data_IF_359937602773
#
_entry.id   IF_359937602773
#
_cell.length_a   1.000
_cell.length_b   1.000
_cell.length_c   1.000
_cell.angle_alpha   90.00
_cell.angle_beta   90.00
_cell.angle_gamma   90.00
#
_symmetry.space_group_name_H-M   'P 1'
#
loop_
_entity.id
_entity.type
_entity.pdbx_description
1 polymer ?
#
# COMPACT_ATOMS: atom_id res chain seq x y z
N UNK A 1 -0.42 -1.42 6.90
CA UNK A 1 -0.93 -2.84 5.76
C UNK A 1 -3.02 -1.94 5.65
N UNK A 2 -2.92 -1.48 4.29
CA UNK A 2 -4.09 -1.44 4.09
C UNK A 2 -4.93 -1.44 3.24
N UNK A 3 -6.52 -1.65 2.75
CA UNK A 3 -6.84 -1.21 1.68
C UNK A 3 -6.96 -0.49 0.80
N UNK A 4 -6.98 -0.27 -0.85
CA UNK A 4 -7.09 0.65 -1.01
C UNK A 4 -8.70 1.23 -1.21
N UNK A 5 -9.55 0.50 -1.15
CA UNK A 5 -10.99 0.79 -1.31
C UNK A 5 -11.59 0.36 -0.13
N UNK A 6 -12.00 1.03 1.29
CA UNK A 6 -12.82 0.83 2.12
C UNK A 6 -14.23 1.87 1.87
N UNK A 7 -15.32 1.15 2.72
CA UNK A 7 -16.72 2.29 3.10
C UNK A 7 -15.78 3.32 3.83
N UNK A 8 -16.65 4.58 3.39
CA UNK A 8 -16.23 5.81 4.28
C UNK A 8 -15.33 6.78 4.22
N UNK A 9 -13.59 6.19 4.64
CA UNK A 9 -12.74 6.68 4.61
C UNK A 9 -11.72 5.87 3.43
N UNK A 10 -10.83 5.49 2.78
CA UNK A 10 -10.16 5.07 1.69
C UNK A 10 -8.62 4.55 2.41
N UNK A 11 -7.53 3.85 2.18
CA UNK A 11 -6.97 3.52 2.63
C UNK A 11 -5.32 4.26 2.29
N UNK A 12 -5.46 4.78 1.39
CA UNK A 12 -4.94 6.10 1.00
C UNK A 12 -5.07 6.98 1.49
N UNK A 13 -6.08 7.42 2.20
CA UNK A 13 -6.62 9.00 2.94
C UNK A 13 -6.58 8.84 4.11
N UNK A 14 -6.20 7.43 4.85
CA UNK A 14 -5.78 7.32 6.05
C UNK A 14 -4.31 7.13 6.62
N UNK A 15 -3.70 6.75 5.35
CA UNK A 15 -2.08 6.60 5.19
C UNK A 15 -1.37 8.23 4.99
N UNK A 16 -2.34 9.32 4.36
CA UNK A 16 -1.70 10.46 4.35
C UNK A 16 -1.99 10.92 4.98
N UNK A 17 -3.40 10.90 5.86
CA UNK A 17 -3.48 11.38 7.43
C UNK A 17 -2.55 10.83 8.70
N UNK A 18 -1.89 9.60 8.65
CA UNK A 18 -0.92 9.53 9.69
C UNK A 18 0.46 9.51 8.92
N UNK A 19 0.64 9.73 8.31
CA UNK A 19 2.50 9.92 7.23
C UNK A 19 2.73 11.80 8.17
N UNK A 20 2.24 12.76 8.84
CA UNK A 20 2.74 13.65 9.03
C UNK A 20 2.98 13.11 10.87
N UNK A 21 2.38 12.05 11.40
CA UNK A 21 2.19 11.68 12.68
C UNK A 21 3.10 10.58 12.85
N UNK A 22 3.44 9.88 11.83
CA UNK A 22 4.46 8.75 11.37
C UNK A 22 5.27 9.14 10.41
N UNK A 23 6.53 9.60 10.14
CA UNK A 23 7.34 10.15 8.53
C UNK A 23 7.70 8.73 8.34
N UNK A 24 8.71 8.10 8.93
CA UNK A 24 9.22 7.03 8.86
C UNK A 24 8.25 5.64 8.33
N UNK A 25 6.89 5.91 8.43
CA UNK A 25 5.76 4.59 8.39
C UNK A 25 5.89 4.63 6.97
N UNK A 26 5.71 3.05 6.86
CA UNK A 26 5.95 2.34 5.24
C UNK A 26 4.33 1.81 5.52
N UNK A 27 3.91 1.68 3.80
CA UNK A 27 2.54 1.48 3.96
C UNK A 27 2.34 0.69 2.67
N UNK A 28 2.02 -0.43 2.65
CA UNK A 28 1.49 -1.19 1.46
C UNK A 28 0.08 -1.28 1.19
N UNK A 29 -0.25 -1.05 0.07
CA UNK A 29 -1.68 -1.09 -0.24
C UNK A 29 -1.80 -2.31 -0.91
N UNK A 30 -3.12 -2.68 -0.54
CA UNK A 30 -4.04 -3.64 -1.35
C UNK A 30 -5.21 -3.77 -1.64
N UNK A 31 -5.48 -4.17 -3.56
CA UNK A 31 -6.24 -4.25 -4.02
C UNK A 31 -6.97 -4.97 -4.98
N UNK A 32 -7.83 -5.53 -4.96
CA UNK A 32 -8.20 -6.59 -6.43
C UNK A 32 -9.22 -6.17 -7.43
N UNK A 33 -8.60 -4.79 -7.62
CA UNK A 33 -9.42 -3.56 -8.86
C UNK A 33 -8.56 -4.02 -9.54
N UNK A 34 -8.46 -4.21 -11.23
CA UNK A 34 -7.99 -3.78 -12.25
C UNK A 34 -6.76 -2.69 -12.58
N UNK A 35 -5.42 -2.64 -12.88
CA UNK A 35 -5.01 -1.34 -12.80
C UNK A 35 -5.39 0.17 -13.31
N UNK A 36 -6.22 0.19 -14.50
CA UNK A 36 -7.08 1.33 -14.58
C UNK A 36 -7.81 1.95 -13.49
N UNK A 37 -8.34 1.06 -12.03
CA UNK A 37 -8.93 2.07 -11.40
C UNK A 37 -7.80 2.10 -9.94
N UNK A 38 -6.55 1.42 -9.52
CA UNK A 38 -5.59 1.73 -9.27
C UNK A 38 -4.62 3.06 -9.71
N UNK A 39 -4.58 3.28 -10.95
CA UNK A 39 -4.04 4.30 -11.70
C UNK A 39 -4.74 5.54 -11.36
N UNK A 40 -6.05 5.67 -11.30
CA UNK A 40 -6.69 6.34 -11.53
C UNK A 40 -6.72 6.90 -9.93
N UNK A 41 -6.94 5.87 -9.05
CA UNK A 41 -6.75 6.50 -7.29
C UNK A 41 -5.30 7.18 -7.11
N UNK A 42 -4.18 7.06 -8.03
CA UNK A 42 -3.08 7.49 -7.91
C UNK A 42 -2.32 6.31 -7.06
N UNK A 43 -2.06 5.47 -6.90
CA UNK A 43 -1.50 4.21 -6.18
C UNK A 43 -0.49 3.39 -6.56
N UNK A 44 -0.32 3.72 -7.99
CA UNK A 44 0.51 3.48 -8.54
C UNK A 44 1.83 4.45 -9.36
N UNK A 45 2.07 5.19 -8.44
CA UNK A 45 2.79 6.47 -8.44
C UNK A 45 4.32 5.69 -7.83
N UNK A 46 5.07 5.94 -8.25
CA UNK A 46 6.32 5.48 -8.29
C UNK A 46 6.79 5.80 -6.44
N UNK A 47 7.26 4.56 -6.38
CA UNK A 47 7.52 4.90 -4.80
C UNK A 47 6.18 4.06 -3.39
N UNK A 48 5.39 3.74 -4.31
CA UNK A 48 4.00 3.19 -3.45
C UNK A 48 4.35 1.94 -3.29
N UNK A 49 4.16 1.36 -2.23
CA UNK A 49 3.97 -0.34 -2.21
C UNK A 49 3.08 -1.03 -2.14
N UNK A 50 2.89 -1.77 -3.47
CA UNK A 50 1.26 -2.40 -3.62
C UNK A 50 1.81 -3.32 -3.78
N UNK A 51 0.23 -4.21 -3.58
CA UNK A 51 -0.10 -5.99 -3.30
C UNK A 51 -1.10 -6.46 -3.84
N UNK A 52 -1.64 -6.94 -5.25
CA UNK A 52 -2.18 -6.97 -6.23
C UNK A 52 -2.94 -7.98 -5.32
N UNK A 53 -4.49 -8.22 -5.02
CA UNK A 53 -5.17 -9.59 -4.56
C UNK A 53 -5.71 -10.42 -5.51
N UNK A 54 -6.13 -11.02 -5.77
CA UNK A 54 -5.65 -12.47 -4.12
C UNK A 54 -4.14 -13.00 -4.81
N UNK A 55 -3.68 -12.57 -3.18
CA UNK A 55 -2.29 -12.94 -3.02
C UNK A 55 -2.20 -14.34 -1.51
N UNK A 56 -1.01 -15.14 -1.69
CA UNK A 56 -0.80 -16.16 -0.59
C UNK A 56 -0.33 -15.12 0.48
N UNK A 57 -0.16 -16.20 1.55
CA UNK A 57 0.21 -15.44 3.11
C UNK A 57 2.11 -15.26 2.75
N UNK A 58 2.37 -16.02 1.43
CA UNK A 58 3.92 -15.92 1.78
C UNK A 58 4.24 -14.83 0.61
N UNK A 59 3.46 -14.38 -0.12
CA UNK A 59 3.59 -13.33 -0.92
C UNK A 59 3.19 -12.04 -0.22
N UNK A 60 2.35 -12.08 0.69
CA UNK A 60 2.26 -11.04 1.62
C UNK A 60 3.86 -10.64 2.50
N UNK A 61 4.16 -12.08 2.85
CA UNK A 61 5.49 -12.00 3.88
C UNK A 61 6.91 -11.16 3.11
N UNK A 62 6.85 -11.82 2.03
CA UNK A 62 7.74 -11.46 1.09
C UNK A 62 7.89 -9.85 0.56
N UNK A 63 6.41 -9.06 0.45
CA UNK A 63 5.96 -7.66 0.18
C UNK A 63 6.64 -6.71 1.40
N UNK A 64 6.22 -7.92 2.43
CA UNK A 64 6.78 -6.85 4.38
C UNK A 64 7.84 -7.23 4.05
N UNK A 65 9.23 -7.65 3.99
CA UNK A 65 10.44 -7.84 3.91
C UNK A 65 10.69 -6.82 2.98
N UNK A 66 10.48 -6.77 1.93
CA UNK A 66 10.68 -6.21 0.67
C UNK A 66 10.75 -4.41 1.01
N UNK A 67 9.73 -3.97 1.75
CA UNK A 67 9.44 -3.18 2.15
C UNK A 67 9.94 -2.35 3.37
N UNK A 68 10.14 -3.10 4.46
CA UNK A 68 11.39 -2.46 5.72
C UNK A 68 12.67 -2.87 5.14
N UNK A 69 13.24 -3.47 4.06
CA UNK A 69 14.86 -3.64 4.05
C UNK A 69 15.40 -2.27 2.50
N UNK A 70 14.22 -1.70 2.62
CA UNK A 70 14.41 0.02 1.94
C UNK A 70 15.28 0.41 3.27
N UNK A 71 15.00 0.55 4.28
CA UNK A 71 15.81 0.99 5.60
C UNK A 71 17.20 1.29 5.77
N UNK A 72 17.39 -0.36 5.23
CA UNK A 72 19.31 -0.81 6.02
C UNK A 72 20.24 -0.09 4.78
N UNK A 73 20.06 0.76 3.76
CA UNK A 73 20.95 1.08 2.56
C UNK A 73 21.31 2.72 2.94
#
# INVERSE_FOLDING_TARGET
>A
ITDVVMPKIGGKEIAERLQPLYPHMKVIYMSGYTDGTIVRLGVLAPGLNFLEKPFSPEGLARKVVEVLEVLDK
#
